data_IF_900113631047
#
_entry.id   IF_900113631047
#
_cell.length_a   1.000
_cell.length_b   1.000
_cell.length_c   1.000
_cell.angle_alpha   90.00
_cell.angle_beta   90.00
_cell.angle_gamma   90.00
#
_symmetry.space_group_name_H-M   'P 1'
#
loop_
_entity.id
_entity.type
_entity.pdbx_description
1 polymer ?
#
# COMPACT_ATOMS: atom_id res chain seq x y z
N UNK A 1 -13.58 46.57 -25.53
CA UNK A 1 -14.52 45.91 -25.62
C UNK A 1 -13.97 44.65 -26.03
N UNK A 2 -13.33 43.56 -25.20
CA UNK A 2 -12.67 42.04 -25.12
C UNK A 2 -13.87 41.03 -25.43
N UNK A 3 -13.38 40.70 -26.84
CA UNK A 3 -14.54 39.54 -27.21
C UNK A 3 -14.14 38.32 -26.20
N UNK A 4 -14.98 37.83 -25.14
CA UNK A 4 -15.26 36.67 -24.90
C UNK A 4 -15.98 35.48 -25.75
N UNK A 5 -15.43 34.74 -26.46
CA UNK A 5 -16.46 33.85 -27.27
C UNK A 5 -15.39 33.23 -28.25
N UNK A 6 -14.49 31.98 -27.27
CA UNK A 6 -14.11 31.03 -27.93
C UNK A 6 -13.89 29.75 -27.08
N UNK A 7 -14.68 29.38 -26.08
CA UNK A 7 -14.73 28.05 -25.48
C UNK A 7 -15.51 26.91 -26.57
N UNK A 8 -15.02 26.61 -27.25
CA UNK A 8 -15.88 25.20 -28.47
C UNK A 8 -16.08 24.39 -27.09
N UNK A 9 -17.06 24.36 -27.01
CA UNK A 9 -17.50 23.29 -26.20
C UNK A 9 -17.36 21.82 -27.03
N UNK A 10 -16.55 21.35 -26.96
CA UNK A 10 -15.65 20.26 -27.22
C UNK A 10 -16.43 19.08 -26.48
N UNK A 11 -17.43 18.26 -27.60
CA UNK A 11 -18.23 17.16 -26.77
C UNK A 11 -17.60 16.31 -26.37
N UNK A 12 -17.17 15.79 -24.65
CA UNK A 12 -16.39 15.47 -24.02
C UNK A 12 -17.50 14.13 -23.86
N UNK A 13 -16.23 13.37 -25.34
CA UNK A 13 -16.84 11.65 -25.29
C UNK A 13 -16.93 11.19 -24.22
N UNK A 14 -17.75 10.38 -23.95
CA UNK A 14 -18.18 9.63 -22.80
C UNK A 14 -17.24 8.86 -22.88
N UNK A 15 -16.54 8.32 -21.56
CA UNK A 15 -15.35 6.67 -21.71
C UNK A 15 -15.89 5.75 -22.39
N UNK A 16 -15.28 4.52 -22.86
CA UNK A 16 -15.83 3.57 -23.36
C UNK A 16 -16.67 2.54 -22.58
N UNK A 17 -17.28 1.59 -22.51
CA UNK A 17 -17.89 1.37 -21.18
C UNK A 17 -16.58 -0.03 -20.83
N UNK A 18 -15.94 -0.51 -21.29
CA UNK A 18 -14.43 -1.06 -21.01
C UNK A 18 -13.66 -0.75 -20.11
N UNK A 19 -13.75 0.85 -20.01
CA UNK A 19 -13.18 1.75 -19.20
C UNK A 19 -13.93 1.86 -17.48
N UNK A 20 -15.14 1.44 -17.80
CA UNK A 20 -15.84 2.11 -16.56
C UNK A 20 -15.82 1.02 -15.40
N UNK A 21 -15.14 1.18 -14.65
CA UNK A 21 -15.04 0.10 -13.44
C UNK A 21 -16.04 0.46 -12.39
N UNK A 22 -17.03 -0.77 -11.55
CA UNK A 22 -17.62 -0.36 -10.95
C UNK A 22 -16.75 0.30 -9.60
N UNK A 23 -17.15 0.87 -9.05
CA UNK A 23 -17.03 2.03 -7.91
C UNK A 23 -17.53 0.96 -6.69
N UNK A 24 -16.46 0.44 -5.90
CA UNK A 24 -16.95 -0.92 -4.50
C UNK A 24 -17.45 0.07 -3.76
N UNK A 25 -18.41 -0.85 -2.89
CA UNK A 25 -19.02 0.42 -2.06
C UNK A 25 -18.19 1.50 -0.91
N UNK A 26 -18.46 2.75 -1.13
CA UNK A 26 -17.57 3.82 -0.45
C UNK A 26 -17.51 3.16 1.01
N UNK A 27 -18.72 2.73 1.70
CA UNK A 27 -18.54 2.52 3.04
C UNK A 27 -17.50 1.27 3.21
N UNK A 28 -17.30 0.17 2.70
CA UNK A 28 -16.48 -0.72 3.54
C UNK A 28 -14.92 0.01 2.59
N UNK A 29 -14.46 0.58 1.95
CA UNK A 29 -13.32 1.02 1.64
C UNK A 29 -12.93 2.55 2.33
N UNK A 30 -13.83 3.36 3.48
CA UNK A 30 -14.05 4.13 4.46
C UNK A 30 -13.15 3.59 5.60
N UNK A 31 -14.10 2.21 6.07
CA UNK A 31 -13.56 1.78 7.14
C UNK A 31 -12.27 1.24 7.12
N UNK A 32 -11.83 0.72 5.83
CA UNK A 32 -10.29 0.04 6.03
C UNK A 32 -9.55 1.62 5.90
N UNK A 33 -9.55 2.57 5.18
CA UNK A 33 -8.61 3.48 5.55
C UNK A 33 -9.08 4.48 7.19
N UNK A 34 -10.02 4.33 7.41
CA UNK A 34 -9.93 4.97 9.03
C UNK A 34 -9.54 3.84 9.80
N UNK A 35 -9.11 2.35 9.96
CA UNK A 35 -8.49 1.41 10.83
C UNK A 35 -7.15 1.89 10.62
N UNK A 36 -6.32 1.98 9.26
CA UNK A 36 -5.07 2.13 8.80
C UNK A 36 -4.54 3.31 9.45
N UNK A 37 -5.36 4.43 9.25
CA UNK A 37 -4.85 5.88 9.72
C UNK A 37 -5.13 5.57 11.16
N UNK A 38 -6.15 5.05 11.92
CA UNK A 38 -5.66 4.43 13.72
C UNK A 38 -4.83 4.12 13.79
N UNK A 39 -4.05 2.80 13.02
CA UNK A 39 -3.04 1.99 13.76
C UNK A 39 -1.72 2.87 12.82
N UNK A 40 -1.95 4.09 12.71
CA UNK A 40 -0.25 4.58 12.41
C UNK A 40 0.14 3.36 11.59
N UNK A 41 -0.50 2.81 10.55
CA UNK A 41 0.28 1.74 9.61
C UNK A 41 -0.03 2.42 8.05
N UNK A 42 1.65 2.18 7.41
CA UNK A 42 1.30 2.77 6.26
C UNK A 42 1.25 1.66 5.07
N UNK A 43 0.71 2.24 3.95
CA UNK A 43 0.54 1.10 2.87
C UNK A 43 1.34 1.84 1.76
N UNK A 44 1.65 0.74 0.74
CA UNK A 44 1.84 1.69 -0.50
C UNK A 44 0.84 2.15 -1.44
N UNK A 45 -0.34 1.44 -1.36
CA UNK A 45 -1.31 2.05 -1.71
C UNK A 45 -1.96 3.23 -1.58
N UNK A 46 -1.49 3.86 -0.60
CA UNK A 46 -1.65 5.09 -0.05
C UNK A 46 -0.95 5.90 -0.34
N UNK A 47 0.37 5.95 -0.16
CA UNK A 47 1.69 6.57 -0.56
C UNK A 47 2.17 6.72 -1.70
N UNK A 48 1.62 5.23 -2.47
CA UNK A 48 1.79 5.74 -4.09
C UNK A 48 0.84 6.22 -5.16
N UNK A 49 -0.73 6.46 -3.70
CA UNK A 49 -1.76 7.13 -4.73
C UNK A 49 -1.75 6.26 -5.63
N UNK A 50 -2.29 4.77 -5.15
CA UNK A 50 -2.76 3.79 -6.27
C UNK A 50 -4.36 4.07 -6.63
N UNK A 51 -4.17 4.05 -7.86
CA UNK A 51 -5.44 3.94 -8.43
C UNK A 51 -6.60 3.00 -8.07
N UNK A 52 -6.16 1.92 -8.04
CA UNK A 52 -6.65 0.86 -7.93
C UNK A 52 -7.16 0.13 -6.30
N UNK A 53 -6.81 1.00 -5.35
CA UNK A 53 -6.61 0.95 -3.83
C UNK A 53 -8.07 0.27 -3.42
N UNK A 54 -9.63 0.90 -3.99
CA UNK A 54 -10.89 0.93 -3.77
C UNK A 54 -11.36 -0.78 -4.32
N UNK A 55 -10.68 -0.71 -5.42
CA UNK A 55 -10.71 -2.45 -5.56
C UNK A 55 -9.94 -3.91 -4.91
N UNK A 56 -8.86 -3.00 -4.41
CA UNK A 56 -7.90 -4.10 -3.91
C UNK A 56 -8.58 -4.11 -2.30
N UNK A 57 -8.76 -3.23 -2.02
CA UNK A 57 -9.61 -3.74 -0.51
C UNK A 57 -10.41 -4.31 -0.80
N UNK A 58 -11.57 -4.03 -1.49
CA UNK A 58 -12.85 -4.49 -1.60
C UNK A 58 -12.54 -6.21 -1.58
N UNK A 59 -11.68 -6.60 -2.83
CA UNK A 59 -10.85 -8.14 -2.62
C UNK A 59 -10.28 -8.62 -1.53
N UNK A 60 -9.94 -7.71 -0.67
CA UNK A 60 -9.39 -8.48 0.68
C UNK A 60 -8.27 -7.87 0.57
N UNK A 61 -7.00 -7.15 -0.11
CA UNK A 61 -6.03 -7.26 -0.78
C UNK A 61 -5.25 -5.62 -0.60
N UNK A 62 -4.21 -5.86 0.48
CA UNK A 62 -3.77 -5.12 0.94
C UNK A 62 -2.40 -5.00 0.78
N UNK A 63 -1.68 -3.63 0.31
CA UNK A 63 0.06 -4.32 0.67
C UNK A 63 0.74 -3.02 1.77
N UNK A 64 1.09 -3.50 2.54
CA UNK A 64 1.78 -2.15 3.82
C UNK A 64 3.14 -2.05 3.33
N UNK A 65 3.64 -1.17 3.65
CA UNK A 65 5.01 -0.14 3.73
C UNK A 65 5.53 -0.53 5.25
N UNK A 66 6.29 -1.00 5.43
CA UNK A 66 7.54 -1.58 6.19
C UNK A 66 8.49 -0.39 6.62
N UNK A 67 8.87 0.32 8.04
CA UNK A 67 10.06 0.74 8.03
C UNK A 67 9.60 2.72 7.59
N UNK A 68 8.52 2.98 8.17
CA UNK A 68 7.64 4.08 8.20
C UNK A 68 7.77 4.63 6.84
N UNK A 69 6.93 5.97 6.53
CA UNK A 69 6.56 6.78 5.24
C UNK A 69 7.37 7.28 4.36
N UNK A 70 8.56 7.56 5.19
CA UNK A 70 10.24 8.21 4.44
C UNK A 70 11.13 7.21 3.94
N UNK A 71 11.17 6.97 3.15
CA UNK A 71 12.29 6.29 2.11
C UNK A 71 13.75 7.14 2.04
N UNK A 72 14.92 6.39 2.64
CA UNK A 72 16.20 7.27 2.13
C UNK A 72 16.55 7.31 0.69
N UNK A 73 16.43 6.48 -0.35
CA UNK A 73 16.33 6.88 -1.91
C UNK A 73 15.39 7.01 -2.21
N UNK A 74 15.74 8.17 -3.77
CA UNK A 74 15.08 9.12 -4.32
C UNK A 74 14.87 8.61 -5.71
N UNK A 75 14.20 7.38 -5.91
CA UNK A 75 14.62 6.83 -7.06
C UNK A 75 13.23 8.01 -7.97
N UNK A 76 13.46 8.39 -9.46
CA UNK A 76 12.75 8.79 -10.13
C UNK A 76 11.29 8.83 -10.47
N UNK A 77 11.09 7.36 -10.36
CA UNK A 77 9.55 6.46 -11.04
C UNK A 77 8.66 6.84 -9.23
N UNK A 78 9.37 6.85 -8.14
CA UNK A 78 8.61 6.57 -7.03
C UNK A 78 7.76 7.97 -6.83
N UNK A 79 6.55 7.54 -5.69
CA UNK A 79 5.51 8.73 -4.95
C UNK A 79 5.90 8.78 -4.08
N UNK A 80 6.74 7.56 -3.49
CA UNK A 80 6.93 7.44 -1.74
C UNK A 80 7.68 8.64 -1.50
N UNK A 81 7.17 9.15 -0.29
CA UNK A 81 8.22 10.60 0.65
C UNK A 81 9.40 10.36 0.45
N UNK A 82 10.49 11.43 0.07
CA UNK A 82 12.18 11.08 0.13
C UNK A 82 12.56 11.74 1.15
N UNK A 83 13.89 11.31 1.87
CA UNK A 83 14.57 12.58 3.49
C UNK A 83 15.22 11.71 3.93
N UNK A 84 15.36 11.38 5.18
CA UNK A 84 15.96 11.20 6.60
C UNK A 84 14.57 10.23 6.82
N UNK A 85 14.70 9.03 7.53
CA UNK A 85 13.80 8.63 7.75
C UNK A 85 13.67 8.58 9.64
N UNK A 86 12.86 8.49 9.91
CA UNK A 86 12.89 8.62 11.40
C UNK A 86 12.65 6.94 11.97
N UNK A 87 12.87 6.85 13.11
CA UNK A 87 13.29 5.56 14.59
C UNK A 87 12.34 4.77 13.79
N UNK A 88 12.87 3.88 14.15
CA UNK A 88 11.62 2.38 13.80
C UNK A 88 11.22 2.12 14.61
N UNK A 89 9.79 2.00 14.19
CA UNK A 89 8.32 1.52 15.54
C UNK A 89 8.60 0.11 15.62
N UNK A 90 8.76 0.01 16.82
CA UNK A 90 8.91 -1.62 17.18
C UNK A 90 7.70 -2.62 17.20
N UNK A 91 6.61 -1.62 17.22
CA UNK A 91 5.40 -2.06 17.65
C UNK A 91 4.59 -2.38 16.03
N UNK A 92 5.60 -1.75 14.75
CA UNK A 92 4.46 -1.55 13.61
C UNK A 92 3.90 -2.67 12.98
N UNK A 93 5.02 -4.18 13.19
CA UNK A 93 4.69 -5.48 12.78
C UNK A 93 3.51 -6.05 13.76
N UNK A 94 3.33 -5.75 15.09
CA UNK A 94 1.98 -6.29 15.69
C UNK A 94 1.12 -5.67 14.74
N UNK A 95 1.02 -4.41 15.11
CA UNK A 95 0.21 -3.32 14.52
C UNK A 95 -0.52 -3.50 12.45
N UNK A 96 0.64 -4.01 12.14
CA UNK A 96 0.24 -4.42 11.07
C UNK A 96 -1.00 -6.02 11.18
N UNK A 97 -0.20 -7.17 11.44
CA UNK A 97 -0.87 -7.97 12.30
C UNK A 97 -2.10 -8.09 12.72
N UNK A 98 -2.47 -7.28 13.59
CA UNK A 98 -3.70 -6.50 13.76
C UNK A 98 -4.87 -5.81 13.16
N UNK A 99 -4.10 -5.71 12.20
CA UNK A 99 -5.03 -4.77 10.89
C UNK A 99 -5.53 -6.03 9.88
N UNK A 100 -4.57 -7.21 10.04
CA UNK A 100 -4.29 -8.09 8.89
C UNK A 100 -5.88 -8.59 9.36
N UNK A 101 -5.69 -9.08 10.55
CA UNK A 101 -6.55 -9.69 11.18
C UNK A 101 -8.35 -8.75 11.46
N UNK A 102 -8.13 -7.77 11.64
CA UNK A 102 -9.65 -6.60 11.84
C UNK A 102 -10.21 -6.76 10.55
N UNK A 103 -9.35 -6.72 9.51
CA UNK A 103 -9.87 -6.33 8.24
C UNK A 103 -9.78 -7.41 7.55
N UNK A 104 -9.59 -8.73 7.80
CA UNK A 104 -9.97 -9.80 7.59
C UNK A 104 -9.37 -10.36 5.92
N UNK A 105 -8.10 -9.71 5.70
CA UNK A 105 -7.46 -9.54 4.86
C UNK A 105 -7.49 -10.71 4.00
N UNK A 106 -7.24 -11.30 2.72
CA UNK A 106 -6.91 -12.66 2.03
C UNK A 106 -5.95 -12.85 1.74
N UNK A 107 -5.41 -11.67 1.21
CA UNK A 107 -4.35 -11.65 0.31
C UNK A 107 -3.25 -10.04 1.16
N UNK A 108 -2.09 -10.92 1.34
CA UNK A 108 -0.90 -9.19 2.17
C UNK A 108 0.06 -9.56 1.31
N UNK A 109 0.25 -8.21 0.67
CA UNK A 109 1.86 -8.05 0.45
C UNK A 109 2.90 -7.50 1.75
N UNK A 110 3.37 -7.77 1.89
CA UNK A 110 4.97 -6.90 2.34
C UNK A 110 5.83 -6.13 1.67
N UNK A 111 5.98 -4.68 1.99
CA UNK A 111 7.08 -3.95 1.27
C UNK A 111 7.42 -2.87 1.96
N UNK A 112 8.58 -1.98 1.45
CA UNK A 112 9.48 -1.53 2.54
C UNK A 112 9.83 -0.73 1.68
N UNK A 113 10.28 1.37 3.11
CA UNK A 113 11.02 2.21 2.32
C UNK A 113 12.40 1.18 2.28
N UNK A 114 13.43 2.21 1.83
CA UNK A 114 14.78 2.02 1.85
C UNK A 114 15.28 2.28 3.35
N UNK A 115 16.14 1.97 3.61
CA UNK A 115 16.22 2.05 4.99
C UNK A 115 17.95 2.00 5.06
N UNK A 116 18.50 2.51 4.26
CA UNK A 116 19.90 2.67 4.28
C UNK A 116 21.06 3.11 5.54
N UNK A 117 20.01 3.46 6.37
CA UNK A 117 20.65 3.90 7.48
C UNK A 117 20.74 3.09 8.83
N UNK A 118 20.27 2.11 8.29
CA UNK A 118 20.06 0.68 9.13
C UNK A 118 21.44 -0.17 8.60
N UNK A 119 21.69 -1.31 9.80
CA UNK A 119 23.30 -1.76 9.40
C UNK A 119 22.48 -3.02 8.45
N UNK A 120 21.08 -3.44 9.14
CA UNK A 120 20.55 -4.63 7.96
C UNK A 120 19.81 -4.57 6.51
N UNK A 121 19.48 -2.68 6.63
CA UNK A 121 18.47 -2.00 5.37
C UNK A 121 17.04 -2.69 5.56
N UNK A 122 16.60 -3.25 6.75
CA UNK A 122 15.85 -3.13 7.53
C UNK A 122 15.33 -4.74 7.04
N UNK A 123 15.83 -5.91 7.50
CA UNK A 123 15.59 -6.79 6.80
C UNK A 123 15.06 -7.63 8.10
N UNK A 124 15.32 -7.04 9.27
CA UNK A 124 14.89 -7.71 10.68
C UNK A 124 13.32 -7.34 10.85
N UNK A 125 13.36 -5.98 10.26
CA UNK A 125 11.04 -5.85 9.88
C UNK A 125 10.81 -7.12 9.34
N UNK A 126 10.72 -7.08 8.54
CA UNK A 126 10.36 -8.36 7.52
C UNK A 126 10.29 -9.73 8.21
N UNK A 127 11.14 -10.05 8.88
CA UNK A 127 11.41 -11.57 9.86
C UNK A 127 10.55 -11.40 10.85
N UNK A 128 10.28 -10.22 11.84
CA UNK A 128 9.62 -10.08 12.81
C UNK A 128 7.61 -9.67 12.13
N UNK A 129 7.94 -8.95 10.91
CA UNK A 129 6.44 -8.89 10.56
C UNK A 129 5.82 -10.15 10.10
N UNK A 130 7.06 -10.94 9.29
CA UNK A 130 6.25 -12.55 8.95
C UNK A 130 6.04 -13.47 10.45
N UNK A 131 7.17 -13.38 11.33
CA UNK A 131 6.44 -13.91 12.38
C UNK A 131 5.28 -14.01 13.31
N UNK A 132 5.19 -12.64 13.14
CA UNK A 132 3.51 -12.19 13.57
C UNK A 132 2.17 -12.29 12.50
N UNK A 133 2.58 -12.15 11.24
CA UNK A 133 1.47 -12.35 10.30
C UNK A 133 1.24 -13.70 10.06
N UNK A 134 2.53 -14.47 9.79
CA UNK A 134 2.06 -15.89 9.57
C UNK A 134 1.34 -16.75 10.30
N UNK A 135 0.30 -17.64 10.35
CA UNK A 135 -0.08 -18.27 11.06
C UNK A 135 0.35 -19.69 11.64
N UNK A 136 1.34 -20.13 10.77
CA UNK A 136 1.92 -21.34 11.29
C UNK A 136 3.25 -21.15 10.84
N UNK A 137 4.95 -21.69 11.37
CA UNK A 137 6.13 -21.33 10.87
C UNK A 137 6.33 -22.68 9.55
N UNK A 138 5.02 -23.47 9.10
CA UNK A 138 5.11 -24.03 7.79
C UNK A 138 4.74 -23.35 6.95
N UNK A 139 3.62 -22.45 6.94
CA UNK A 139 3.04 -21.46 5.73
C UNK A 139 4.36 -20.46 5.25
N UNK A 140 5.00 -20.30 6.10
CA UNK A 140 6.15 -19.64 5.89
C UNK A 140 7.17 -20.29 4.62
N UNK A 141 7.77 -21.68 4.65
CA UNK A 141 8.24 -22.90 4.15
C UNK A 141 7.44 -22.69 2.71
N UNK A 142 6.24 -22.85 2.24
CA UNK A 142 5.75 -23.10 1.13
C UNK A 142 5.80 -22.35 0.31
N UNK A 143 6.14 -21.02 0.15
CA UNK A 143 6.77 -20.31 -0.68
C UNK A 143 7.84 -20.38 -1.47
N UNK A 144 7.97 -21.64 -1.70
CA UNK A 144 8.72 -22.00 -3.20
C UNK A 144 8.61 -20.90 -4.25
N UNK A 145 9.77 -20.36 -4.45
CA UNK A 145 10.36 -19.46 -5.50
C UNK A 145 10.49 -20.85 -6.68
N UNK A 146 9.35 -20.47 -8.08
CA UNK A 146 9.48 -21.50 -9.44
C UNK A 146 11.04 -21.51 -9.69
N UNK A 147 11.76 -22.16 -9.16
CA UNK A 147 13.16 -22.06 -10.03
C UNK A 147 13.16 -22.29 -11.53
N UNK A 148 13.40 -21.10 -11.75
CA UNK A 148 13.75 -20.88 -13.07
C UNK A 148 14.56 -21.71 -13.64
N UNK A 149 13.97 -23.10 -14.49
CA UNK A 149 15.12 -23.80 -15.80
C UNK A 149 14.84 -23.01 -16.84
#
# INVERSE_FOLDING_TARGET
MRDNNLINKEKILRLPSWIKFPISKASEFEKIQTLIKKSNIHTICEEARCPNRAECYASGTATFLLGGSICSRSCAFCQVNKGRPSSINIDECTQVAEAVKVLNLKYVVLTSVARDDLPDHGANLFISCLLYTSPSPRDSMTSRMPSSA
#
